data_IF_054800135200
#
_entry.id   IF_054800135200
#
_cell.length_a   1.000
_cell.length_b   1.000
_cell.length_c   1.000
_cell.angle_alpha   90.00
_cell.angle_beta   90.00
_cell.angle_gamma   90.00
#
_symmetry.space_group_name_H-M   'P 1'
#
loop_
_entity.id
_entity.type
_entity.pdbx_description
1 polymer ?
#
# COMPACT_ATOMS: atom_id res chain seq x y z
N UNK A 1 4.35 44.40 15.86
CA UNK A 1 4.77 43.44 14.82
C UNK A 1 3.99 42.15 15.24
N UNK A 2 2.74 42.06 15.27
CA UNK A 2 1.63 41.16 15.92
C UNK A 2 0.47 40.87 14.31
N UNK A 3 0.65 39.60 13.91
CA UNK A 3 -0.42 38.78 13.71
C UNK A 3 -0.07 37.56 13.02
N UNK A 4 0.12 36.84 13.80
CA UNK A 4 0.16 34.85 12.87
C UNK A 4 -1.06 35.07 13.47
N UNK A 5 -2.09 33.77 12.10
CA UNK A 5 -3.60 34.05 12.97
C UNK A 5 -3.19 32.25 12.97
N UNK A 6 -3.72 32.40 14.25
CA UNK A 6 -3.20 31.00 14.93
C UNK A 6 -4.96 30.34 15.32
N UNK A 7 -5.34 29.83 13.81
CA UNK A 7 -6.15 28.91 13.50
C UNK A 7 -5.99 28.13 12.73
N UNK A 8 -5.89 27.06 12.92
CA UNK A 8 -5.63 26.02 12.77
C UNK A 8 -7.48 24.90 12.94
N UNK A 9 -7.49 24.62 12.12
CA UNK A 9 -9.24 23.99 11.87
C UNK A 9 -9.05 22.59 11.94
N UNK A 10 -9.18 21.77 12.75
CA UNK A 10 -9.60 20.37 12.36
C UNK A 10 -10.65 20.08 12.17
N UNK A 11 -10.63 19.44 10.24
CA UNK A 11 -11.88 19.13 9.71
C UNK A 11 -12.04 17.40 10.11
N UNK A 12 -12.90 17.32 11.52
CA UNK A 12 -13.18 16.31 11.63
C UNK A 12 -15.07 15.82 10.80
N UNK A 13 -14.86 14.52 9.89
CA UNK A 13 -15.83 14.28 9.35
C UNK A 13 -16.86 13.42 9.98
N UNK A 14 -18.06 13.74 10.23
CA UNK A 14 -18.82 12.91 11.40
C UNK A 14 -20.42 13.76 10.89
N UNK A 15 -20.78 12.83 9.83
CA UNK A 15 -22.38 12.73 9.84
C UNK A 15 -22.71 14.16 9.20
N UNK A 16 -22.16 14.64 8.23
CA UNK A 16 -22.43 16.03 7.30
C UNK A 16 -22.71 17.37 7.66
N UNK A 17 -22.31 17.23 9.23
CA UNK A 17 -21.96 18.57 9.79
C UNK A 17 -20.93 19.32 9.75
N UNK A 18 -20.44 20.08 9.25
CA UNK A 18 -18.95 20.62 9.59
C UNK A 18 -18.77 21.36 11.08
N UNK A 19 -18.43 20.78 12.36
CA UNK A 19 -18.65 21.39 13.33
C UNK A 19 -16.72 22.38 13.39
N UNK A 20 -16.68 23.32 13.60
CA UNK A 20 -15.57 24.22 13.99
C UNK A 20 -15.58 23.87 15.40
N UNK A 21 -14.31 23.14 15.69
CA UNK A 21 -14.07 22.82 17.06
C UNK A 21 -13.15 24.09 17.29
N UNK A 22 -12.66 24.86 18.20
CA UNK A 22 -11.52 25.62 18.48
C UNK A 22 -11.11 25.23 19.43
N UNK A 23 -9.68 24.45 19.18
CA UNK A 23 -8.76 23.28 19.76
C UNK A 23 -7.75 24.60 20.37
N UNK A 24 -8.62 24.95 21.98
CA UNK A 24 -7.50 26.00 22.53
C UNK A 24 -6.45 25.03 23.30
N UNK A 25 -5.11 24.76 22.76
CA UNK A 25 -3.87 24.02 23.00
C UNK A 25 -3.29 24.73 24.33
N UNK A 26 -3.57 24.77 25.34
CA UNK A 26 -3.10 25.38 26.80
C UNK A 26 -1.24 25.26 25.66
N UNK A 27 -0.47 26.37 26.56
CA UNK A 27 0.58 26.53 26.26
C UNK A 27 1.74 25.30 27.12
N UNK A 28 1.12 24.39 27.97
CA UNK A 28 1.59 23.58 28.69
C UNK A 28 1.50 22.37 28.21
N UNK A 29 0.36 21.69 27.17
CA UNK A 29 0.25 20.68 26.71
C UNK A 29 1.17 20.67 24.88
N UNK A 30 1.21 22.22 24.65
CA UNK A 30 2.21 22.70 23.76
C UNK A 30 3.85 21.86 23.54
N UNK A 31 3.94 22.25 24.89
CA UNK A 31 5.42 21.92 25.31
C UNK A 31 5.40 20.35 25.34
N UNK A 32 3.93 19.86 26.00
CA UNK A 32 4.25 18.37 25.98
C UNK A 32 4.49 17.29 24.90
N UNK A 33 3.86 18.16 23.83
CA UNK A 33 3.64 17.80 22.73
C UNK A 33 5.42 17.87 21.90
N UNK A 34 5.78 18.97 22.67
CA UNK A 34 7.48 19.20 21.43
C UNK A 34 8.25 18.05 22.27
N UNK A 35 8.20 17.86 23.57
CA UNK A 35 8.97 16.83 24.16
C UNK A 35 8.89 15.50 23.50
N UNK A 36 7.72 14.94 23.37
CA UNK A 36 7.19 13.69 22.82
C UNK A 36 8.18 13.50 21.84
N UNK A 37 7.81 14.69 20.49
CA UNK A 37 8.24 14.79 19.32
C UNK A 37 9.75 14.60 19.67
N UNK A 38 10.25 14.94 20.22
CA UNK A 38 12.40 15.21 20.47
C UNK A 38 12.27 13.56 20.57
N UNK A 39 11.72 13.08 21.95
CA UNK A 39 12.12 11.39 22.05
C UNK A 39 11.84 10.63 21.01
N UNK A 40 11.03 10.52 20.19
CA UNK A 40 10.38 9.96 19.00
C UNK A 40 11.58 9.67 17.93
N UNK A 41 11.87 11.17 17.84
CA UNK A 41 13.00 11.37 16.56
C UNK A 41 14.41 10.43 17.07
N UNK A 42 14.51 10.69 18.50
CA UNK A 42 16.11 10.45 18.95
C UNK A 42 15.95 8.90 18.69
N UNK A 43 14.80 7.95 19.30
CA UNK A 43 14.65 6.59 19.44
C UNK A 43 14.59 6.41 17.52
N UNK A 44 13.79 6.76 16.54
CA UNK A 44 13.77 6.57 15.29
C UNK A 44 15.15 6.80 13.97
N UNK A 45 16.13 7.98 14.55
CA UNK A 45 17.92 8.15 14.65
C UNK A 45 18.55 7.09 15.09
N UNK A 46 18.11 6.88 16.61
CA UNK A 46 19.01 5.50 17.00
C UNK A 46 18.64 3.96 16.13
N UNK A 47 17.57 3.86 15.55
CA UNK A 47 17.10 2.59 15.36
C UNK A 47 17.86 2.25 13.69
N UNK A 48 17.64 3.54 13.28
CA UNK A 48 18.24 3.68 11.55
C UNK A 48 19.95 3.32 11.81
N UNK A 49 20.60 3.95 12.66
CA UNK A 49 22.45 3.65 12.88
C UNK A 49 22.72 2.00 13.06
N UNK A 50 21.10 1.51 13.66
CA UNK A 50 21.56 -0.43 14.16
C UNK A 50 21.51 -0.87 13.14
N UNK A 51 21.04 -0.34 11.38
CA UNK A 51 20.79 -1.41 10.57
C UNK A 51 22.03 -1.73 9.21
N UNK A 52 23.25 -1.14 9.96
CA UNK A 52 24.09 -0.94 9.02
C UNK A 52 25.28 -2.46 9.22
N UNK A 53 25.90 -3.06 9.86
CA UNK A 53 26.63 -3.84 10.76
C UNK A 53 26.46 -5.23 10.19
N UNK A 54 25.80 -6.06 9.83
CA UNK A 54 25.38 -7.40 9.35
C UNK A 54 25.47 -7.80 7.63
N UNK A 55 26.46 -7.30 7.16
CA UNK A 55 26.75 -8.38 5.98
C UNK A 55 28.27 -9.12 5.99
N UNK A 56 28.25 -10.45 6.07
CA UNK A 56 29.49 -11.17 5.48
C UNK A 56 29.43 -12.90 5.54
N UNK A 57 29.96 -13.46 4.50
CA UNK A 57 30.27 -14.64 4.76
C UNK A 57 29.21 -15.59 4.15
N UNK A 58 29.19 -16.20 3.05
CA UNK A 58 30.27 -16.63 1.71
C UNK A 58 28.88 -18.06 0.81
N UNK A 59 29.95 -17.85 -0.68
CA UNK A 59 28.81 -18.61 -1.61
C UNK A 59 29.23 -19.87 -1.38
N UNK A 60 28.50 -20.73 -2.53
CA UNK A 60 28.36 -22.32 -2.68
C UNK A 60 26.87 -22.95 -2.91
N UNK A 61 26.81 -23.63 -3.58
CA UNK A 61 27.37 -25.17 -4.81
C UNK A 61 26.93 -24.78 -6.32
N UNK A 62 27.35 -24.94 -7.50
CA UNK A 62 27.05 -25.39 -8.52
C UNK A 62 26.58 -26.84 -8.49
N UNK A 63 25.57 -27.66 -9.02
CA UNK A 63 25.07 -28.69 -9.62
C UNK A 63 24.56 -28.33 -10.48
N UNK A 64 25.05 -28.38 -11.99
CA UNK A 64 25.13 -29.78 -13.01
C UNK A 64 24.17 -30.20 -13.11
N UNK A 65 22.73 -30.09 -13.74
CA UNK A 65 22.33 -31.21 -14.45
C UNK A 65 22.38 -30.80 -16.12
N UNK A 66 23.19 -31.73 -16.73
CA UNK A 66 23.03 -32.02 -18.04
C UNK A 66 21.16 -33.06 -18.23
N UNK A 67 20.73 -32.66 -18.82
CA UNK A 67 20.15 -33.93 -19.74
C UNK A 67 19.37 -33.01 -21.11
N UNK A 68 20.11 -33.92 -22.34
CA UNK A 68 19.58 -33.32 -23.99
C UNK A 68 18.02 -33.50 -24.29
N UNK A 69 17.86 -32.71 -25.29
CA UNK A 69 17.20 -32.91 -26.39
C UNK A 69 16.10 -33.53 -26.45
N UNK A 70 14.89 -32.88 -26.50
CA UNK A 70 14.00 -32.95 -27.89
C UNK A 70 12.95 -31.74 -27.92
N UNK A 71 13.21 -31.07 -29.00
CA UNK A 71 12.71 -30.57 -29.93
C UNK A 71 11.38 -31.11 -30.37
N UNK A 72 10.27 -31.21 -29.96
CA UNK A 72 8.91 -31.08 -30.85
C UNK A 72 8.17 -30.09 -31.12
N UNK A 73 8.59 -29.57 -32.20
CA UNK A 73 8.06 -28.57 -32.99
C UNK A 73 6.33 -28.93 -33.35
N UNK A 74 5.92 -29.01 -32.36
CA UNK A 74 4.14 -28.70 -32.86
C UNK A 74 3.42 -27.20 -33.04
N UNK A 75 3.90 -26.69 -33.85
CA UNK A 75 3.44 -25.58 -34.99
C UNK A 75 2.03 -25.28 -34.42
N UNK A 76 1.28 -24.87 -33.46
CA UNK A 76 0.06 -24.38 -33.43
C UNK A 76 -0.24 -23.59 -34.16
N UNK A 77 -1.30 -23.23 -35.13
CA UNK A 77 -1.39 -22.36 -36.26
C UNK A 77 -1.56 -21.52 -34.81
N UNK A 78 -0.56 -19.94 -35.68
CA UNK A 78 -1.32 -18.73 -34.95
C UNK A 78 -2.53 -18.06 -35.52
N UNK A 79 -3.61 -18.74 -35.12
CA UNK A 79 -4.66 -18.23 -35.30
C UNK A 79 -4.82 -17.12 -34.87
N UNK A 80 -5.39 -16.05 -35.65
CA UNK A 80 -5.85 -14.85 -35.71
C UNK A 80 -5.13 -14.06 -34.51
N UNK A 81 -4.14 -13.68 -34.25
CA UNK A 81 -4.16 -12.63 -32.95
C UNK A 81 -4.84 -11.20 -33.85
N UNK A 82 -6.17 -11.33 -33.80
CA UNK A 82 -7.47 -10.10 -33.84
C UNK A 82 -5.76 -8.70 -33.33
N UNK A 83 -5.62 -7.85 -34.15
CA UNK A 83 -4.65 -6.75 -34.13
C UNK A 83 -5.77 -5.88 -33.01
N UNK A 84 -5.70 -5.45 -31.61
CA UNK A 84 -6.12 -4.45 -30.54
C UNK A 84 -6.65 -3.79 -31.41
N UNK A 85 -8.32 -3.39 -31.36
CA UNK A 85 -8.62 -1.70 -32.14
C UNK A 85 -7.98 -0.64 -31.50
N UNK A 86 -7.44 0.47 -32.27
CA UNK A 86 -6.61 1.45 -32.18
C UNK A 86 -7.05 2.14 -30.94
N UNK A 87 -8.63 2.34 -31.26
CA UNK A 87 -10.29 2.66 -29.88
C UNK A 87 -9.31 2.26 -28.95
N UNK A 88 -9.32 0.70 -28.11
CA UNK A 88 -9.34 0.00 -27.66
C UNK A 88 -8.06 0.32 -26.76
N UNK A 89 -6.68 0.60 -27.94
CA UNK A 89 -5.33 0.92 -27.23
C UNK A 89 -5.31 2.75 -26.65
N UNK A 90 -5.98 3.44 -27.21
CA UNK A 90 -6.49 4.92 -26.75
C UNK A 90 -6.93 4.57 -24.95
N UNK A 91 -7.77 4.16 -24.97
CA UNK A 91 -8.40 3.70 -23.86
C UNK A 91 -7.40 3.25 -22.68
N UNK A 92 -6.98 2.29 -22.84
CA UNK A 92 -6.09 1.46 -22.01
C UNK A 92 -5.19 2.42 -22.09
N UNK A 93 -4.52 3.65 -22.35
CA UNK A 93 -3.35 4.22 -22.26
C UNK A 93 -3.90 5.14 -21.19
N UNK A 94 -5.41 5.87 -21.54
CA UNK A 94 -5.54 6.72 -20.49
C UNK A 94 -5.89 6.30 -18.98
N UNK A 95 -6.28 5.00 -19.38
CA UNK A 95 -6.76 4.48 -17.96
C UNK A 95 -5.41 4.20 -16.97
N UNK A 96 -4.39 3.42 -17.82
CA UNK A 96 -3.04 4.02 -17.41
C UNK A 96 -2.45 4.97 -16.94
N UNK A 97 -2.78 6.22 -17.39
CA UNK A 97 -2.19 7.50 -17.46
C UNK A 97 -2.79 7.86 -15.34
N UNK A 98 -4.26 7.47 -15.77
CA UNK A 98 -4.82 8.22 -14.51
C UNK A 98 -4.49 7.12 -13.35
N UNK A 99 -4.04 5.85 -13.45
CA UNK A 99 -3.86 4.77 -12.24
C UNK A 99 -2.89 4.37 -12.87
N UNK A 100 -1.57 4.79 -12.53
CA UNK A 100 -0.40 4.04 -13.12
C UNK A 100 0.12 2.61 -12.20
N UNK A 101 -0.50 2.65 -11.04
CA UNK A 101 0.06 1.84 -9.98
C UNK A 101 -0.92 0.49 -10.68
N UNK A 102 -2.38 0.73 -11.20
CA UNK A 102 -2.90 -1.03 -11.83
C UNK A 102 -1.77 -1.80 -12.27
N UNK A 103 -0.99 -1.67 -12.66
CA UNK A 103 -0.05 -2.59 -13.57
C UNK A 103 0.88 -3.13 -12.50
N UNK A 104 0.59 -2.93 -11.21
CA UNK A 104 1.33 -3.71 -10.03
C UNK A 104 0.10 -4.69 -9.58
N UNK A 105 -1.25 -4.37 -10.11
CA UNK A 105 -1.89 -5.28 -9.15
C UNK A 105 -1.97 -6.62 -10.06
N UNK A 106 -2.66 -7.73 -9.22
CA UNK A 106 -2.93 -7.75 -7.58
C UNK A 106 -1.29 -7.81 -6.76
N UNK A 107 -1.58 -7.30 -5.96
CA UNK A 107 0.24 -7.42 -4.79
C UNK A 107 -0.31 -7.81 -4.06
N UNK A 108 0.44 -9.23 -3.46
CA UNK A 108 -0.24 -10.32 -2.89
C UNK A 108 1.58 -11.02 -2.20
N UNK A 109 1.13 -11.15 -0.55
CA UNK A 109 1.93 -11.48 0.31
C UNK A 109 1.61 -12.48 0.79
N UNK A 110 2.13 -12.82 1.87
CA UNK A 110 1.89 -14.28 3.20
C UNK A 110 0.52 -13.63 3.96
N UNK A 111 0.31 -12.19 3.86
CA UNK A 111 -0.64 -12.17 5.00
C UNK A 111 -2.00 -11.04 4.11
N UNK A 112 -1.85 -10.49 3.21
CA UNK A 112 -3.03 -9.94 2.10
C UNK A 112 -2.54 -9.93 0.50
N UNK A 113 -3.92 -9.97 -0.05
CA UNK A 113 -4.34 -9.62 -1.35
C UNK A 113 -4.65 -8.24 -1.84
N UNK A 114 -4.10 -7.57 -2.19
CA UNK A 114 -4.74 -6.38 -3.12
C UNK A 114 -4.91 -6.25 -4.13
N UNK A 115 -6.07 -5.90 -4.55
CA UNK A 115 -6.70 -5.62 -5.85
C UNK A 115 -7.60 -4.71 -5.85
N UNK A 116 -7.57 -4.29 -7.38
CA UNK A 116 -9.04 -2.89 -7.87
C UNK A 116 -10.27 -3.60 -8.28
N UNK A 117 -11.31 -2.72 -7.60
CA UNK A 117 -12.83 -2.91 -7.96
C UNK A 117 -13.14 -1.93 -9.44
N UNK A 118 -12.83 -2.49 -10.40
CA UNK A 118 -13.25 -1.19 -11.74
C UNK A 118 -14.66 -0.60 -11.54
N UNK A 119 -15.56 -2.01 -11.19
CA UNK A 119 -16.52 -0.84 -11.05
C UNK A 119 -17.09 -0.31 -9.92
N UNK A 120 -16.53 -0.56 -9.29
CA UNK A 120 -16.51 0.60 -7.76
C UNK A 120 -15.57 1.62 -7.67
N UNK A 121 -14.46 1.44 -8.51
CA UNK A 121 -13.31 2.52 -8.28
C UNK A 121 -12.44 2.68 -6.84
N UNK A 122 -12.71 1.32 -6.04
CA UNK A 122 -11.95 1.27 -4.36
C UNK A 122 -11.18 0.10 -5.02
N UNK A 123 -10.40 0.03 -4.01
CA UNK A 123 -9.28 -1.19 -3.44
C UNK A 123 -9.98 -2.40 -2.89
N UNK A 124 -9.78 -3.32 -3.27
CA UNK A 124 -10.22 -4.43 -1.92
C UNK A 124 -8.70 -5.54 -1.59
N UNK A 125 -8.99 -5.41 -0.22
CA UNK A 125 -8.51 -5.69 0.90
C UNK A 125 -8.33 -7.22 1.10
N UNK A 126 -7.44 -8.38 0.70
CA UNK A 126 -8.63 -9.32 1.21
C UNK A 126 -6.94 -9.82 2.57
N UNK A 127 -7.46 -10.48 3.62
CA UNK A 127 -6.60 -10.59 4.32
C UNK A 127 -6.97 -11.88 4.14
N UNK A 128 -5.26 -12.70 4.35
CA UNK A 128 -4.84 -13.66 4.50
C UNK A 128 -5.76 -15.01 6.20
N UNK A 129 -6.65 -14.58 6.80
CA UNK A 129 -7.12 -14.89 7.71
C UNK A 129 -8.48 -15.23 7.68
N UNK A 130 -8.95 -16.12 8.46
CA UNK A 130 -10.20 -16.15 8.83
C UNK A 130 -11.19 -14.84 9.39
N UNK A 131 -12.03 -14.54 8.97
CA UNK A 131 -13.11 -14.08 10.16
C UNK A 131 -13.45 -13.56 11.22
N UNK A 132 -13.19 -15.30 12.00
CA UNK A 132 -13.40 -14.63 13.28
C UNK A 132 -11.74 -14.54 14.27
N UNK A 133 -10.96 -14.52 13.31
CA UNK A 133 -9.95 -14.23 13.92
C UNK A 133 -9.41 -13.48 15.25
N UNK A 134 -8.48 -13.43 15.91
CA UNK A 134 -8.63 -12.45 16.94
C UNK A 134 -8.61 -10.84 16.20
N UNK A 135 -8.94 -9.45 17.20
CA UNK A 135 -8.99 -8.73 16.60
C UNK A 135 -7.64 -7.69 16.60
N UNK A 136 -6.40 -8.16 17.17
CA UNK A 136 -5.07 -7.89 17.27
C UNK A 136 -5.06 -8.53 16.00
N UNK A 137 -5.18 -9.57 15.57
CA UNK A 137 -4.67 -10.28 14.16
C UNK A 137 -5.04 -9.45 13.24
N UNK A 138 -6.52 -8.84 13.34
CA UNK A 138 -7.21 -8.61 12.18
C UNK A 138 -6.35 -6.82 12.56
N UNK A 139 -6.33 -6.02 13.04
CA UNK A 139 -5.47 -5.08 13.31
C UNK A 139 -3.59 -4.97 12.34
N UNK A 140 -3.14 -6.23 12.74
CA UNK A 140 -1.96 -6.25 12.22
C UNK A 140 -2.49 -6.88 10.74
N UNK A 141 -3.02 -7.45 10.45
CA UNK A 141 -3.52 -7.66 8.77
C UNK A 141 -3.41 -6.55 8.02
N UNK A 142 -4.45 -5.62 8.66
CA UNK A 142 -5.33 -4.76 8.15
C UNK A 142 -4.02 -3.33 8.07
N UNK A 143 -3.47 -3.38 8.92
CA UNK A 143 -2.57 -2.54 9.04
C UNK A 143 -1.00 -2.46 8.27
N UNK A 144 -1.00 -3.83 7.96
CA UNK A 144 -0.10 -4.33 6.77
C UNK A 144 -0.31 -4.12 5.60
N UNK A 145 -1.57 -4.19 5.46
CA UNK A 145 -2.45 -4.29 4.08
C UNK A 145 -2.57 -2.93 3.42
N UNK A 146 -2.77 -1.98 4.55
CA UNK A 146 -2.91 -0.82 4.34
C UNK A 146 -1.45 0.38 4.01
N UNK A 147 -0.80 -0.37 4.83
CA UNK A 147 1.06 0.23 4.47
C UNK A 147 1.18 -0.46 3.03
N UNK A 148 1.38 -1.32 2.33
CA UNK A 148 1.27 -1.97 1.15
C UNK A 148 0.54 -1.30 0.38
N UNK A 149 -0.64 -0.40 0.13
CA UNK A 149 -1.68 -0.02 -0.40
C UNK A 149 -0.88 1.19 -0.37
N UNK A 150 -0.39 2.61 0.23
CA UNK A 150 0.44 3.16 0.15
C UNK A 150 1.62 3.55 0.15
N UNK A 151 2.22 2.36 -0.09
CA UNK A 151 3.66 1.84 -0.89
C UNK A 151 3.72 2.20 -2.60
N UNK A 152 2.04 0.78 -3.11
CA UNK A 152 1.61 0.85 -3.95
C UNK A 152 1.15 2.21 -4.95
N UNK A 153 0.46 2.91 -4.29
CA UNK A 153 0.00 4.34 -4.92
C UNK A 153 0.87 5.53 -4.76
N UNK A 154 1.50 5.94 -3.68
CA UNK A 154 2.80 6.62 -3.56
C UNK A 154 2.07 7.50 -2.46
N UNK A 155 0.42 7.58 -2.69
CA UNK A 155 -0.75 8.48 -1.88
C UNK A 155 -0.76 8.25 -0.24
N UNK A 156 -1.20 9.29 0.19
CA UNK A 156 -2.29 8.94 1.42
C UNK A 156 -3.66 8.89 1.15
N UNK A 157 -4.71 7.93 1.94
CA UNK A 157 -6.26 7.38 1.29
C UNK A 157 -6.94 8.65 1.29
N UNK A 158 -6.80 9.61 1.51
CA UNK A 158 -7.53 10.70 0.63
C UNK A 158 -8.45 10.92 -0.69
N UNK A 159 -7.88 10.01 -1.31
CA UNK A 159 -7.88 9.98 -3.16
C UNK A 159 -8.79 8.23 -3.41
N UNK A 160 -8.29 7.19 -2.63
CA UNK A 160 -8.99 6.17 -2.82
C UNK A 160 -9.59 5.29 -1.62
N UNK A 161 -10.83 4.63 -1.97
CA UNK A 161 -11.39 3.97 -0.62
C UNK A 161 -10.72 2.46 -0.73
N UNK A 162 -10.66 1.88 0.48
CA UNK A 162 -10.66 0.35 0.64
C UNK A 162 -11.68 -0.31 0.99
N UNK A 163 -12.00 -1.44 1.06
CA UNK A 163 -12.96 -2.32 1.95
C UNK A 163 -11.99 -3.84 2.15
N UNK A 164 -12.42 -4.44 2.92
CA UNK A 164 -12.00 -5.29 3.82
C UNK A 164 -12.60 -6.60 3.50
N UNK A 165 -12.02 -7.42 3.13
CA UNK A 165 -12.50 -9.50 2.79
C UNK A 165 -11.21 -10.33 3.93
N UNK A 166 -11.82 -11.41 3.99
CA UNK A 166 -11.60 -12.50 4.72
C UNK A 166 -11.17 -13.47 4.01
N UNK A 167 -10.11 -14.34 3.61
CA UNK A 167 -9.59 -15.63 3.14
C UNK A 167 -10.05 -16.51 4.06
N UNK A 168 -11.23 -17.34 4.09
CA UNK A 168 -11.04 -19.02 4.86
C UNK A 168 -9.58 -19.73 4.05
N UNK A 169 -9.08 -19.82 5.09
CA UNK A 169 -7.78 -21.36 4.80
C UNK A 169 -8.41 -22.60 4.40
#
# INVERSE_FOLDING_TARGET
IHLIPQDWYLKVWDNGRVMKSKMNISKENLIRILVVGIVLTIVLVGFLLRKRNTTKTEPGTFTTVKDEEKTDTTETPIENLETPSYYEVSEALDFLTEYPWYRDLPVETDMYIISWNLDREEFRLRLKIPENSSQETINTYTQSAVAGLKELTGELFDKYTYYIMYQEN
#
